data_IF_525969787967
#
_entry.id   IF_525969787967
#
_cell.length_a   1.000
_cell.length_b   1.000
_cell.length_c   1.000
_cell.angle_alpha   90.00
_cell.angle_beta   90.00
_cell.angle_gamma   90.00
#
_symmetry.space_group_name_H-M   'P 1'
#
loop_
_entity.id
_entity.type
_entity.pdbx_description
1 polymer ?
#
# COMPACT_ATOMS: atom_id res chain seq x y z
N UNK A 1 -35.05 4.70 -26.06
CA UNK A 1 -34.18 4.25 -25.34
C UNK A 1 -33.19 5.34 -25.09
N UNK A 2 -32.83 6.07 -26.10
CA UNK A 2 -31.44 7.25 -26.50
C UNK A 2 -31.95 8.24 -24.95
N UNK A 3 -33.25 8.58 -24.72
CA UNK A 3 -33.51 9.19 -23.64
C UNK A 3 -33.18 8.99 -22.43
N UNK A 4 -33.68 7.89 -21.85
CA UNK A 4 -32.92 7.25 -20.58
C UNK A 4 -31.50 7.28 -20.22
N UNK A 5 -30.32 6.85 -21.45
CA UNK A 5 -29.27 7.05 -21.24
C UNK A 5 -28.54 8.47 -21.54
N UNK A 6 -29.31 9.44 -22.00
CA UNK A 6 -28.86 10.51 -21.90
C UNK A 6 -29.31 11.27 -20.65
N UNK A 7 -30.19 10.94 -19.73
CA UNK A 7 -30.46 11.48 -18.20
C UNK A 7 -29.91 10.42 -17.57
N UNK A 8 -29.09 9.59 -17.65
CA UNK A 8 -27.93 8.63 -17.25
C UNK A 8 -26.85 9.13 -17.02
N UNK A 9 -26.21 9.33 -18.00
CA UNK A 9 -24.65 10.05 -18.34
C UNK A 9 -25.23 11.78 -17.86
N UNK A 10 -26.24 11.92 -17.78
CA UNK A 10 -26.32 13.59 -17.51
C UNK A 10 -26.04 13.41 -15.56
N UNK A 11 -26.51 12.51 -15.13
CA UNK A 11 -26.77 12.14 -13.57
C UNK A 11 -25.00 11.99 -13.09
N UNK A 12 -24.53 11.10 -14.11
CA UNK A 12 -22.74 11.10 -13.57
C UNK A 12 -21.94 12.35 -14.13
N UNK A 13 -22.25 12.77 -14.91
CA UNK A 13 -21.64 14.23 -15.34
C UNK A 13 -22.12 15.01 -14.56
N UNK A 14 -23.03 15.48 -13.69
CA UNK A 14 -23.40 16.48 -12.81
C UNK A 14 -22.53 15.85 -11.61
N UNK A 15 -22.42 14.56 -11.09
CA UNK A 15 -21.85 13.81 -10.11
C UNK A 15 -20.15 14.41 -9.94
N UNK A 16 -19.44 14.93 -11.05
CA UNK A 16 -18.13 14.88 -11.22
C UNK A 16 -18.12 16.00 -10.68
N UNK A 17 -19.26 17.05 -11.51
CA UNK A 17 -18.96 18.33 -11.10
C UNK A 17 -18.96 19.31 -9.52
N UNK A 18 -19.76 18.11 -8.81
CA UNK A 18 -19.81 18.42 -7.52
C UNK A 18 -19.07 18.06 -6.84
N UNK A 19 -17.64 18.70 -6.74
CA UNK A 19 -16.51 18.42 -6.47
C UNK A 19 -16.45 19.95 -5.90
N UNK A 20 -17.50 20.54 -4.84
CA UNK A 20 -17.06 21.33 -3.81
C UNK A 20 -16.10 21.55 -3.28
N UNK A 21 -15.29 22.34 -3.00
CA UNK A 21 -13.78 22.97 -2.42
C UNK A 21 -14.49 22.20 -1.04
N UNK A 22 -13.95 20.71 -0.58
CA UNK A 22 -13.95 20.04 0.55
C UNK A 22 -12.41 20.83 0.79
N UNK A 23 -12.41 20.70 2.12
CA UNK A 23 -11.15 20.53 2.67
C UNK A 23 -10.24 19.32 1.94
N UNK A 24 -9.10 19.30 2.10
CA UNK A 24 -8.36 18.08 0.76
C UNK A 24 -8.50 17.21 2.26
N UNK A 25 -8.69 16.04 2.00
CA UNK A 25 -8.75 14.95 2.56
C UNK A 25 -7.13 14.90 3.43
N UNK A 26 -7.55 15.03 4.77
CA UNK A 26 -6.05 15.07 5.85
C UNK A 26 -4.92 13.84 5.30
N UNK A 27 -3.38 14.01 4.85
CA UNK A 27 -2.69 13.48 4.19
C UNK A 27 -2.80 11.58 4.93
N UNK A 28 -2.86 10.85 4.27
CA UNK A 28 -2.64 9.48 4.79
C UNK A 28 -1.47 9.27 6.03
N UNK A 29 -1.90 9.12 7.02
CA UNK A 29 -1.28 8.73 7.79
C UNK A 29 -0.28 7.59 7.52
N UNK A 30 0.70 7.20 8.32
CA UNK A 30 1.92 6.74 7.38
C UNK A 30 1.17 5.29 8.17
N UNK A 31 0.38 4.49 8.98
CA UNK A 31 0.01 3.44 8.79
C UNK A 31 -1.21 3.41 7.70
N UNK A 32 -2.28 4.06 7.37
CA UNK A 32 -2.96 3.89 6.15
C UNK A 32 -1.88 3.71 4.85
N UNK A 33 -1.31 4.78 5.12
CA UNK A 33 -0.37 4.24 3.52
C UNK A 33 0.30 2.56 3.50
N UNK A 34 0.85 2.46 4.53
CA UNK A 34 0.97 1.02 4.58
C UNK A 34 -0.13 -0.34 4.27
N UNK A 35 -1.14 -0.03 4.92
CA UNK A 35 -2.15 -0.93 4.62
C UNK A 35 -2.34 -0.93 3.36
N UNK A 36 -2.07 0.46 2.58
CA UNK A 36 -2.74 0.54 1.35
C UNK A 36 -1.81 -0.07 0.36
N UNK A 37 -0.67 -0.28 0.50
CA UNK A 37 0.17 -0.60 -0.20
C UNK A 37 0.52 -2.49 -0.12
N UNK A 38 0.36 -2.83 1.37
CA UNK A 38 0.06 -4.37 1.54
C UNK A 38 -1.09 -4.68 0.94
N UNK A 39 -2.63 -3.60 0.49
CA UNK A 39 -3.40 -4.15 0.07
C UNK A 39 -3.52 -4.03 -1.65
N UNK A 40 -2.76 -3.33 -1.92
CA UNK A 40 -2.14 -3.39 -3.61
C UNK A 40 -1.49 -4.59 -4.16
N UNK A 41 -0.39 -5.11 -3.13
CA UNK A 41 0.83 -5.98 -3.09
C UNK A 41 -0.37 -7.46 -3.04
N UNK A 42 -1.41 -7.53 -2.15
CA UNK A 42 -2.41 -8.57 -2.23
C UNK A 42 -3.23 -8.73 -3.38
N UNK A 43 -3.63 -8.05 -4.15
CA UNK A 43 -4.71 -7.58 -5.11
C UNK A 43 -3.56 -7.87 -6.63
N UNK A 44 -2.25 -7.72 -6.65
CA UNK A 44 -1.48 -8.31 -7.38
C UNK A 44 -1.14 -9.68 -7.28
N UNK A 45 -1.00 -10.16 -6.51
CA UNK A 45 -0.92 -11.59 -5.87
C UNK A 45 -2.16 -12.29 -6.30
N UNK A 46 -3.29 -11.62 -6.13
CA UNK A 46 -4.70 -12.51 -6.61
C UNK A 46 -4.65 -12.33 -8.11
N UNK A 47 -4.02 -11.11 -8.86
CA UNK A 47 -4.31 -11.04 -10.13
C UNK A 47 -3.60 -12.32 -10.67
N UNK A 48 -2.25 -13.08 -10.08
CA UNK A 48 -1.20 -13.70 -10.62
C UNK A 48 -2.21 -15.47 -10.12
N UNK A 49 -3.22 -15.37 -9.04
CA UNK A 49 -3.76 -16.73 -8.33
C UNK A 49 -4.91 -16.79 -9.79
N UNK A 50 -5.30 -15.93 -10.09
CA UNK A 50 -6.65 -15.94 -11.14
C UNK A 50 -6.26 -16.29 -12.16
N UNK A 51 -5.16 -16.02 -12.66
CA UNK A 51 -4.44 -16.32 -14.00
C UNK A 51 -4.41 -17.84 -14.17
N UNK A 52 -3.00 -18.01 -12.83
CA UNK A 52 -2.87 -19.68 -12.46
C UNK A 52 -3.88 -20.34 -12.90
N UNK A 53 -5.09 -20.02 -12.04
CA UNK A 53 -6.52 -20.72 -11.96
C UNK A 53 -6.95 -21.25 -13.50
N UNK A 54 -7.10 -19.96 -14.47
CA UNK A 54 -7.73 -19.68 -15.56
C UNK A 54 -7.14 -20.54 -16.20
N UNK A 55 -5.65 -20.63 -16.61
CA UNK A 55 -4.65 -21.12 -17.32
C UNK A 55 -5.25 -22.98 -16.75
N UNK A 56 -4.96 -23.20 -15.65
CA UNK A 56 -5.53 -24.89 -15.28
C UNK A 56 -7.02 -24.90 -16.02
N UNK A 57 -7.82 -24.11 -15.54
CA UNK A 57 -9.23 -24.43 -16.32
C UNK A 57 -9.18 -24.55 -18.07
N UNK A 58 -8.05 -24.09 -18.46
CA UNK A 58 -8.03 -23.98 -20.21
C UNK A 58 -7.34 -25.29 -20.65
N UNK A 59 -6.61 -25.73 -19.87
CA UNK A 59 -5.69 -27.13 -19.55
C UNK A 59 -6.92 -27.99 -19.64
N UNK A 60 -7.89 -27.97 -18.82
CA UNK A 60 -8.71 -29.10 -18.28
C UNK A 60 -9.69 -28.80 -19.58
N UNK A 61 -10.44 -27.65 -20.16
CA UNK A 61 -11.04 -27.72 -21.07
C UNK A 61 -10.38 -27.98 -22.42
N UNK A 62 -9.27 -28.40 -22.81
CA UNK A 62 -8.89 -28.58 -24.00
C UNK A 62 -8.29 -30.46 -23.62
N UNK A 63 -7.89 -30.38 -22.43
CA UNK A 63 -8.23 -31.65 -22.37
C UNK A 63 -9.47 -32.50 -22.38
N UNK A 64 -10.18 -32.17 -22.41
CA UNK A 64 -12.05 -33.00 -22.36
C UNK A 64 -12.16 -32.32 -24.21
N UNK A 65 -11.71 -31.69 -24.28
CA UNK A 65 -12.09 -31.67 -25.93
C UNK A 65 -11.11 -33.01 -26.53
N UNK A 66 -9.89 -32.77 -26.45
CA UNK A 66 -9.26 -34.08 -27.01
C UNK A 66 -9.75 -35.07 -26.66
N UNK A 67 -10.00 -35.56 -25.57
CA UNK A 67 -10.79 -37.08 -24.93
C UNK A 67 -12.40 -37.51 -26.16
N UNK A 68 -12.88 -35.94 -26.61
CA UNK A 68 -14.41 -36.07 -27.05
C UNK A 68 -13.67 -36.23 -28.74
N UNK A 69 -13.35 -35.77 -28.74
CA UNK A 69 -12.68 -35.58 -30.23
C UNK A 69 -11.52 -36.29 -31.20
N UNK A 70 -11.15 -37.37 -29.90
CA UNK A 70 -9.73 -37.92 -30.15
C UNK A 70 -9.94 -38.82 -31.59
N UNK A 71 -11.24 -39.74 -32.04
CA UNK A 71 -12.28 -40.35 -33.12
C UNK A 71 -12.14 -39.23 -34.38
N UNK A 72 -11.58 -38.05 -34.46
CA UNK A 72 -12.06 -37.36 -35.54
C UNK A 72 -10.71 -36.63 -36.11
N UNK A 73 -9.50 -37.12 -35.86
CA UNK A 73 -7.94 -37.13 -36.11
C UNK A 73 -7.51 -35.76 -35.60
N UNK A 74 -8.24 -35.13 -34.60
CA UNK A 74 -7.89 -33.71 -33.63
C UNK A 74 -6.47 -33.96 -32.53
N UNK A 75 -5.57 -34.23 -32.70
CA UNK A 75 -4.44 -34.05 -31.86
C UNK A 75 -3.79 -32.55 -31.16
N UNK A 76 -3.55 -32.67 -30.01
CA UNK A 76 -3.23 -31.47 -29.12
C UNK A 76 -2.35 -31.02 -30.38
N UNK A 77 -2.18 -29.51 -30.54
CA UNK A 77 -1.14 -28.95 -31.00
C UNK A 77 -0.31 -28.67 -29.30
N UNK A 78 1.12 -28.88 -30.21
CA UNK A 78 2.52 -28.56 -28.98
C UNK A 78 2.89 -27.70 -28.77
N UNK A 79 2.54 -26.53 -27.99
CA UNK A 79 3.18 -25.44 -27.83
C UNK A 79 2.10 -24.50 -26.49
N UNK A 80 1.07 -24.98 -25.76
CA UNK A 80 0.68 -24.43 -24.89
C UNK A 80 2.01 -24.57 -23.90
N UNK A 81 2.07 -22.94 -23.29
CA UNK A 81 2.82 -22.71 -22.42
C UNK A 81 2.89 -23.28 -20.75
N UNK A 82 3.09 -23.44 -20.26
CA UNK A 82 2.83 -24.47 -18.52
C UNK A 82 1.77 -23.06 -17.51
N UNK A 83 1.24 -23.62 -17.44
CA UNK A 83 0.66 -22.72 -15.90
C UNK A 83 1.18 -22.13 -14.85
N UNK A 84 2.47 -20.75 -15.03
CA UNK A 84 3.06 -20.79 -13.41
C UNK A 84 2.37 -20.42 -12.40
N UNK A 85 2.72 -21.49 -11.12
CA UNK A 85 2.31 -20.97 -9.91
C UNK A 85 2.79 -19.96 -9.44
N UNK A 86 1.96 -18.85 -8.45
CA UNK A 86 2.36 -17.68 -8.13
C UNK A 86 3.45 -18.38 -7.06
N UNK A 87 3.43 -19.06 -6.45
CA UNK A 87 4.32 -19.37 -5.19
C UNK A 87 3.19 -18.88 -3.68
N UNK A 88 4.13 -18.73 -2.52
CA UNK A 88 3.11 -18.07 -1.63
C UNK A 88 2.95 -16.56 -1.69
N UNK A 89 2.33 -15.53 -1.22
CA UNK A 89 2.43 -14.03 -0.83
C UNK A 89 3.59 -13.99 -0.18
N UNK A 90 4.14 -13.04 -0.61
CA UNK A 90 5.05 -12.59 0.26
C UNK A 90 5.58 -11.25 0.00
N UNK A 91 5.35 -10.34 1.14
CA UNK A 91 4.97 -9.04 1.39
C UNK A 91 6.29 -8.25 2.52
N UNK A 92 7.17 -7.66 2.21
CA UNK A 92 8.09 -7.00 3.18
C UNK A 92 7.94 -5.44 3.23
N UNK A 93 6.96 -4.91 4.36
CA UNK A 93 6.35 -4.05 4.34
C UNK A 93 7.55 -2.72 4.17
N UNK A 94 7.55 -1.77 3.40
CA UNK A 94 8.90 -1.04 3.28
C UNK A 94 9.25 -0.43 4.76
N UNK A 95 10.53 -0.25 5.55
CA UNK A 95 10.71 0.70 6.67
C UNK A 95 10.07 1.91 6.84
N UNK A 96 9.64 2.36 8.11
CA UNK A 96 8.84 3.64 8.18
C UNK A 96 9.93 4.56 7.84
N UNK A 97 10.06 5.89 7.40
CA UNK A 97 10.73 6.41 7.14
C UNK A 97 11.01 7.83 8.52
N UNK A 98 11.35 7.02 9.29
CA UNK A 98 12.10 7.34 10.92
C UNK A 98 12.33 9.04 10.66
N UNK A 99 11.10 9.87 10.97
CA UNK A 99 11.66 11.19 10.83
C UNK A 99 12.63 11.74 11.73
N UNK A 100 13.84 11.54 11.19
CA UNK A 100 15.39 12.50 11.46
C UNK A 100 14.63 13.88 11.83
N UNK A 101 14.57 13.87 12.71
CA UNK A 101 14.02 15.19 13.72
C UNK A 101 14.06 15.24 15.03
N UNK A 102 14.03 14.44 15.73
CA UNK A 102 14.01 14.83 17.59
C UNK A 102 14.72 13.95 18.28
N UNK A 103 16.03 14.34 17.95
CA UNK A 103 16.85 14.43 18.97
C UNK A 103 17.85 15.41 18.72
N UNK A 104 17.16 16.38 19.95
CA UNK A 104 17.91 17.57 20.39
C UNK A 104 19.38 16.25 20.91
N UNK A 105 20.45 17.27 20.57
CA UNK A 105 22.24 16.62 20.82
C UNK A 105 21.87 16.57 22.67
N UNK A 106 22.53 15.47 23.30
CA UNK A 106 22.69 15.47 24.58
C UNK A 106 23.38 16.70 25.54
N UNK A 107 23.57 17.35 24.84
CA UNK A 107 24.87 18.52 25.53
C UNK A 107 23.65 18.92 26.52
N UNK A 108 22.47 19.50 26.31
CA UNK A 108 21.90 20.36 27.86
C UNK A 108 21.45 20.05 28.95
N UNK A 109 22.24 18.37 29.49
CA UNK A 109 22.52 18.00 30.21
C UNK A 109 23.78 17.46 31.24
N UNK A 110 24.62 18.26 31.08
CA UNK A 110 25.29 18.10 31.20
C UNK A 110 25.94 19.45 32.06
N UNK A 111 25.05 20.62 32.44
CA UNK A 111 25.43 21.80 33.25
C UNK A 111 24.02 22.22 34.09
N UNK A 112 24.05 21.80 35.89
CA UNK A 112 22.81 22.16 36.45
C UNK A 112 23.39 24.01 36.43
N UNK A 113 22.01 24.84 36.27
CA UNK A 113 22.44 26.38 37.19
C UNK A 113 22.83 26.62 38.35
N UNK A 114 24.11 25.86 39.63
CA UNK A 114 24.25 25.95 40.75
C UNK A 114 25.11 26.67 40.81
N UNK A 115 25.54 28.27 40.56
CA UNK A 115 26.01 29.01 41.59
C UNK A 115 25.83 29.18 42.40
N UNK A 116 26.09 28.44 43.82
CA UNK A 116 26.12 28.65 44.93
C UNK A 116 27.47 29.52 45.38
N UNK A 117 27.15 30.72 45.70
CA UNK A 117 27.99 32.08 46.48
C UNK A 117 27.79 30.95 47.67
N UNK A 118 29.21 30.58 48.35
CA UNK A 118 29.29 30.77 49.81
C UNK A 118 28.87 32.13 50.82
N UNK A 119 28.06 31.69 51.69
CA UNK A 119 27.83 32.51 52.71
C UNK A 119 29.02 32.31 53.90
N UNK A 120 29.96 33.75 54.04
CA UNK A 120 30.33 34.12 55.17
C UNK A 120 31.88 34.61 54.77
N UNK A 121 31.61 35.47 55.08
CA UNK A 121 33.29 36.68 55.03
C UNK A 121 32.94 38.00 55.95
N UNK A 122 32.93 38.37 57.27
CA UNK A 122 33.08 39.09 57.91
C UNK A 122 33.04 40.58 57.56
N UNK A 123 32.54 41.18 57.78
CA UNK A 123 32.68 42.95 57.43
C UNK A 123 33.39 43.19 58.73
N UNK A 124 34.67 43.98 58.15
CA UNK A 124 35.74 44.90 59.04
C UNK A 124 34.64 46.48 59.20
N UNK A 125 34.58 46.79 60.65
CA UNK A 125 34.50 47.89 61.14
C UNK A 125 35.13 48.81 61.13
N UNK A 126 35.02 49.85 60.59
CA UNK A 126 35.27 51.65 60.68
C UNK A 126 37.11 51.82 60.68
N UNK A 127 37.22 53.07 60.84
CA UNK A 127 36.44 54.79 61.73
C UNK A 127 36.02 55.47 60.13
#
# INVERSE_FOLDING_TARGET
>A
MIRKTAIAVGLLAAAALAQAKLPAPPPPTPEAAAKADEAKARAAYNTKVEAYKLCKAMDKAAANHFKTTAGAGKQPTAGAPACTDPGAFAYTPPKPAEAAGAHSPPETATKPPSSQAPAGAPTPKKP
#
